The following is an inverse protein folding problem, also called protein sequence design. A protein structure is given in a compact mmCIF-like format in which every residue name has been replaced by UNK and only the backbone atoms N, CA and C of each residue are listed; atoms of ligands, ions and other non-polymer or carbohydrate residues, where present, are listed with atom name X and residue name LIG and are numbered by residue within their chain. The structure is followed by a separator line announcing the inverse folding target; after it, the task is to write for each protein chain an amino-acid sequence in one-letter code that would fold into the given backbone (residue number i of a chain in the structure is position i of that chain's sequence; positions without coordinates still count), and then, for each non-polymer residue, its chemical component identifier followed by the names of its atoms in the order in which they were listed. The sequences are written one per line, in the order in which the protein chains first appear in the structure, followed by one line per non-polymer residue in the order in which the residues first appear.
data_IF_080626215153
#
_entry.id   IF_080626215153
#
_cell.length_a   1.000
_cell.length_b   1.000
_cell.length_c   1.000
_cell.angle_alpha   90.00
_cell.angle_beta   90.00
_cell.angle_gamma   90.00
#
_symmetry.space_group_name_H-M   'P 1'
#
loop_
_entity.id
_entity.type
_entity.pdbx_description
1 polymer ?
#
# COMPACT_ATOMS: atom_id res chain seq x y z
N UNK A 1 22.72 -112.15 10.34
CA UNK A 1 22.54 -111.08 9.10
C UNK A 1 21.18 -110.19 9.35
N UNK A 2 21.18 -109.12 10.49
CA UNK A 2 20.41 -107.89 11.04
C UNK A 2 21.01 -106.78 11.52
N UNK A 3 21.92 -106.84 11.37
CA UNK A 3 22.81 -105.72 12.67
C UNK A 3 23.14 -104.55 11.43
N UNK A 4 22.71 -104.58 10.07
CA UNK A 4 23.72 -103.74 9.04
C UNK A 4 22.11 -102.31 8.20
N UNK A 5 21.25 -103.15 8.39
CA UNK A 5 19.93 -102.22 7.97
C UNK A 5 19.48 -100.93 8.80
N UNK A 6 19.60 -101.18 10.05
CA UNK A 6 19.43 -99.77 11.67
C UNK A 6 20.49 -98.97 10.74
N UNK A 7 21.82 -98.83 10.53
CA UNK A 7 22.81 -98.32 10.44
C UNK A 7 22.35 -96.92 9.05
N UNK A 8 22.03 -98.01 8.12
CA UNK A 8 21.74 -96.66 6.74
C UNK A 8 20.48 -95.81 6.98
N UNK A 9 19.55 -96.11 7.81
CA UNK A 9 17.83 -95.83 7.78
C UNK A 9 18.43 -94.46 8.56
N UNK A 10 19.47 -94.84 9.94
CA UNK A 10 19.36 -93.62 11.10
C UNK A 10 20.27 -93.07 10.26
N UNK A 11 21.28 -93.17 9.16
CA UNK A 11 22.12 -92.16 7.91
C UNK A 11 21.05 -91.13 7.08
N UNK A 12 19.95 -91.95 6.78
CA UNK A 12 19.76 -91.23 5.68
C UNK A 12 18.23 -90.50 6.34
N UNK A 13 18.05 -90.71 7.74
CA UNK A 13 17.09 -90.01 8.21
C UNK A 13 17.84 -88.62 8.71
N UNK A 14 18.93 -89.03 9.06
CA UNK A 14 19.64 -87.64 9.99
C UNK A 14 20.10 -86.61 8.46
N UNK A 15 20.34 -87.65 7.16
CA UNK A 15 20.23 -86.07 5.95
C UNK A 15 19.28 -85.57 5.68
N UNK A 16 17.91 -86.49 5.84
CA UNK A 16 16.55 -85.64 5.51
C UNK A 16 16.40 -84.68 6.68
N UNK A 17 16.70 -84.70 8.11
CA UNK A 17 16.53 -83.73 8.66
C UNK A 17 17.29 -82.56 8.73
N UNK A 18 18.70 -83.00 8.13
CA UNK A 18 19.76 -81.90 8.08
C UNK A 18 19.34 -81.09 6.66
N UNK A 19 18.51 -81.64 5.87
CA UNK A 19 17.75 -81.08 4.20
C UNK A 19 16.48 -80.04 4.63
N UNK A 20 15.90 -80.56 5.69
CA UNK A 20 14.69 -79.65 5.90
C UNK A 20 15.02 -78.34 7.13
N UNK A 21 15.95 -78.57 7.65
CA UNK A 21 16.64 -77.42 8.64
C UNK A 21 17.58 -76.53 7.58
N UNK A 22 18.07 -77.12 6.80
CA UNK A 22 18.65 -75.86 5.40
C UNK A 22 17.66 -75.43 4.72
N UNK A 23 16.25 -76.08 4.46
CA UNK A 23 15.13 -75.94 3.78
C UNK A 23 14.15 -74.28 4.21
N UNK A 24 14.53 -74.83 6.04
CA UNK A 24 14.06 -74.16 6.56
C UNK A 24 14.62 -72.61 6.98
N UNK A 25 16.04 -72.89 6.80
CA UNK A 25 17.04 -71.39 7.31
C UNK A 25 16.86 -70.40 5.76
N UNK A 26 16.69 -70.93 4.93
CA UNK A 26 16.76 -70.43 3.28
C UNK A 26 15.03 -69.49 3.32
N UNK A 27 14.44 -69.68 3.83
CA UNK A 27 13.01 -68.94 3.84
C UNK A 27 12.96 -67.84 4.84
N UNK A 28 13.64 -67.09 5.57
CA UNK A 28 13.88 -65.95 5.93
C UNK A 28 14.62 -64.83 6.01
N UNK A 29 14.74 -64.22 4.99
CA UNK A 29 15.22 -62.82 4.80
C UNK A 29 14.64 -62.33 4.03
N UNK A 30 12.69 -61.88 4.05
CA UNK A 30 12.52 -60.67 3.56
C UNK A 30 13.17 -59.68 4.76
N UNK A 31 14.38 -59.20 3.72
CA UNK A 31 14.61 -58.17 4.56
C UNK A 31 13.66 -57.09 4.27
N UNK A 32 12.84 -56.65 4.88
CA UNK A 32 11.96 -55.64 5.17
C UNK A 32 12.32 -54.19 5.21
N UNK A 33 13.11 -53.98 4.66
CA UNK A 33 13.43 -52.14 4.56
C UNK A 33 12.53 -51.65 5.05
N UNK A 34 13.13 -51.17 6.57
CA UNK A 34 11.89 -50.09 7.05
C UNK A 34 12.25 -48.97 6.49
N UNK A 35 11.29 -48.42 5.46
CA UNK A 35 11.74 -47.11 4.78
C UNK A 35 11.05 -46.51 6.19
N UNK A 36 12.02 -45.21 6.03
CA UNK A 36 12.08 -44.65 7.46
C UNK A 36 10.59 -43.67 7.07
N UNK A 37 9.40 -44.00 7.92
CA UNK A 37 8.51 -43.24 7.28
C UNK A 37 8.60 -41.73 7.54
N UNK A 38 8.95 -41.08 6.95
CA UNK A 38 8.76 -39.28 6.66
C UNK A 38 7.56 -38.69 6.84
N UNK A 39 7.49 -38.52 7.99
CA UNK A 39 6.05 -37.70 8.19
C UNK A 39 6.49 -35.82 7.84
N UNK A 40 5.45 -35.69 7.62
CA UNK A 40 5.25 -34.14 7.15
C UNK A 40 4.23 -33.42 8.00
N UNK A 41 4.27 -32.25 8.02
CA UNK A 41 3.73 -31.34 9.11
C UNK A 41 2.80 -30.38 8.04
N UNK A 42 1.29 -30.19 8.03
CA UNK A 42 0.57 -29.35 6.95
C UNK A 42 0.67 -28.10 7.83
N UNK A 43 0.60 -27.21 7.36
CA UNK A 43 0.41 -25.67 7.96
C UNK A 43 -0.02 -25.49 6.84
N UNK A 44 -0.70 -23.65 7.09
CA UNK A 44 -1.24 -22.41 6.19
C UNK A 44 -0.73 -21.28 6.61
N UNK A 45 -1.44 -20.98 5.63
CA UNK A 45 -0.87 -18.94 5.53
C UNK A 45 -1.61 -18.16 6.61
N UNK A 46 -1.12 -18.15 7.76
CA UNK A 46 -1.86 -17.26 8.79
C UNK A 46 -1.31 -15.79 9.09
N UNK A 47 -1.94 -14.73 8.87
CA UNK A 47 -1.62 -13.31 9.00
C UNK A 47 -2.62 -12.92 10.34
N UNK A 48 -1.87 -12.30 11.51
CA UNK A 48 -2.29 -11.68 12.63
C UNK A 48 -2.79 -10.26 12.06
N UNK A 49 -3.77 -10.32 12.16
CA UNK A 49 -4.51 -8.39 11.90
C UNK A 49 -4.38 -7.53 12.90
N UNK A 50 -3.39 -6.85 12.61
CA UNK A 50 -3.12 -6.10 13.42
C UNK A 50 -3.52 -4.25 13.85
N UNK A 51 -3.71 -3.72 14.80
CA UNK A 51 -3.98 -2.23 15.33
C UNK A 51 -2.99 -1.34 14.50
N UNK A 52 -3.51 -0.81 13.45
CA UNK A 52 -2.64 0.78 13.07
C UNK A 52 -2.70 2.05 13.96
N UNK A 53 -4.29 1.91 15.00
CA UNK A 53 -4.39 2.90 16.02
C UNK A 53 -4.11 2.62 17.44
N UNK A 54 -4.25 3.44 18.45
CA UNK A 54 -4.50 3.24 19.98
C UNK A 54 -5.79 3.72 20.28
N UNK A 55 -6.13 2.64 21.06
CA UNK A 55 -7.91 3.15 21.35
C UNK A 55 -8.04 2.07 22.13
N UNK A 56 -9.64 2.39 23.02
CA UNK A 56 -10.50 0.83 23.15
C UNK A 56 -11.11 0.42 21.91
N UNK A 57 -11.33 -1.17 21.93
CA UNK A 57 -11.82 -1.94 21.43
C UNK A 57 -13.56 -1.62 21.57
N UNK A 58 -14.77 -1.24 20.97
CA UNK A 58 -16.07 -0.79 21.45
C UNK A 58 -16.59 -2.35 20.49
N UNK A 59 -16.44 -2.85 19.98
CA UNK A 59 -17.19 -4.09 19.13
C UNK A 59 -16.31 -4.71 19.11
N UNK A 60 -16.23 -6.07 18.90
CA UNK A 60 -16.08 -7.36 18.18
C UNK A 60 -17.03 -8.67 17.72
N UNK A 61 -16.75 -8.21 16.00
CA UNK A 61 -17.94 -8.92 15.46
C UNK A 61 -17.63 -10.24 15.11
N UNK A 62 -16.27 -11.26 15.27
CA UNK A 62 -15.96 -12.00 15.22
C UNK A 62 -15.61 -13.34 16.16
N UNK A 63 -15.71 -14.16 16.51
CA UNK A 63 -15.38 -15.09 17.39
C UNK A 63 -14.30 -16.15 16.27
N UNK A 64 -13.31 -16.97 17.40
CA UNK A 64 -12.48 -18.38 16.73
C UNK A 64 -13.27 -19.28 16.04
N UNK A 65 -13.41 -19.61 15.01
CA UNK A 65 -13.88 -20.75 14.18
C UNK A 65 -14.88 -19.86 12.85
N UNK A 66 -14.80 -18.42 12.89
CA UNK A 66 -15.87 -17.91 12.14
C UNK A 66 -15.05 -17.69 10.46
N UNK A 67 -15.64 -18.13 9.48
CA UNK A 67 -15.19 -17.59 7.88
C UNK A 67 -15.82 -16.34 7.98
N UNK A 68 -14.58 -15.38 7.90
CA UNK A 68 -14.69 -13.84 7.15
C UNK A 68 -14.56 -14.17 5.83
N UNK A 69 -15.24 -13.09 4.90
CA UNK A 69 -15.29 -12.62 3.91
C UNK A 69 -13.79 -11.20 3.45
N UNK A 70 -13.15 -10.65 2.31
CA UNK A 70 -12.22 -9.76 2.37
C UNK A 70 -13.46 -8.44 2.68
N UNK A 71 -13.02 -7.56 2.86
CA UNK A 71 -13.22 -6.21 3.79
C UNK A 71 -14.45 -6.89 4.94
N UNK A 72 -14.80 -7.51 5.15
CA UNK A 72 -15.77 -7.57 6.49
C UNK A 72 -15.13 -7.18 7.78
N UNK A 73 -15.69 -6.48 8.28
CA UNK A 73 -15.65 -5.83 9.20
C UNK A 73 -15.47 -6.75 10.66
N UNK A 74 -14.42 -6.95 10.83
CA UNK A 74 -13.76 -7.53 12.27
C UNK A 74 -14.17 -6.59 13.76
N UNK A 75 -13.54 -5.60 13.94
CA UNK A 75 -13.60 -4.80 14.94
C UNK A 75 -13.75 -3.50 14.97
N UNK A 76 -14.18 -2.77 16.02
CA UNK A 76 -14.32 -1.60 15.86
C UNK A 76 -13.83 -0.68 17.17
N UNK A 77 -12.57 0.41 16.62
CA UNK A 77 -12.26 0.89 17.76
C UNK A 77 -12.68 2.22 18.20
N UNK A 78 -12.89 3.02 19.44
CA UNK A 78 -13.53 3.89 19.94
C UNK A 78 -13.28 5.27 18.98
N UNK A 79 -13.96 5.99 18.09
CA UNK A 79 -14.22 6.87 17.42
C UNK A 79 -14.31 8.40 17.69
N UNK A 80 -15.12 8.43 18.70
CA UNK A 80 -15.89 9.69 19.59
C UNK A 80 -14.81 10.53 19.45
N UNK A 81 -13.32 10.75 19.68
CA UNK A 81 -12.05 11.95 20.02
C UNK A 81 -12.00 12.32 18.54
N UNK A 82 -11.48 11.27 17.40
CA UNK A 82 -11.55 11.31 16.03
C UNK A 82 -12.83 11.97 15.41
N UNK A 83 -14.00 11.58 15.62
CA UNK A 83 -15.21 12.42 14.93
C UNK A 83 -15.40 13.56 15.64
N UNK A 84 -15.12 14.13 16.61
CA UNK A 84 -14.87 15.26 17.25
C UNK A 84 -14.07 16.30 16.64
N UNK A 85 -12.64 15.55 16.49
CA UNK A 85 -11.50 16.38 15.33
C UNK A 85 -11.75 16.78 13.99
N UNK A 86 -12.69 16.03 13.21
CA UNK A 86 -13.08 15.98 12.10
C UNK A 86 -14.12 17.43 12.02
N UNK A 87 -15.05 17.34 13.27
CA UNK A 87 -16.12 18.64 12.82
C UNK A 87 -15.59 19.65 13.31
N UNK A 88 -13.91 19.82 13.74
CA UNK A 88 -13.56 20.77 13.83
C UNK A 88 -12.99 21.45 13.12
N UNK A 89 -12.17 20.46 12.02
CA UNK A 89 -11.42 20.70 11.09
C UNK A 89 -11.94 21.26 10.07
N UNK A 90 -13.66 20.36 10.17
CA UNK A 90 -14.70 21.07 9.18
C UNK A 90 -15.04 22.44 9.35
N UNK A 91 -15.27 22.62 10.72
CA UNK A 91 -15.41 23.94 10.95
C UNK A 91 -14.63 25.18 10.63
N UNK A 92 -13.44 24.42 10.66
CA UNK A 92 -12.28 25.41 10.07
C UNK A 92 -12.15 25.63 8.97
N UNK A 93 -12.47 24.89 7.97
CA UNK A 93 -12.41 25.01 6.48
C UNK A 93 -13.55 25.59 6.42
N UNK A 94 -14.81 25.80 6.63
CA UNK A 94 -16.20 26.46 6.58
C UNK A 94 -15.33 27.82 7.06
N UNK A 95 -14.65 28.33 7.99
CA UNK A 95 -14.37 29.64 7.84
C UNK A 95 -13.58 29.69 7.33
N UNK A 96 -12.18 29.05 7.00
CA UNK A 96 -11.27 29.18 5.83
C UNK A 96 -12.13 29.88 4.24
N UNK A 97 -13.20 29.03 4.24
CA UNK A 97 -14.02 29.01 2.86
C UNK A 97 -14.47 30.71 2.58
N UNK A 98 -14.63 31.30 3.78
CA UNK A 98 -15.68 32.34 3.99
C UNK A 98 -14.52 33.59 3.92
N UNK A 99 -13.12 32.85 4.59
CA UNK A 99 -12.33 34.10 4.31
C UNK A 99 -11.63 34.39 3.14
N UNK A 100 -11.33 32.92 2.27
CA UNK A 100 -11.32 33.19 0.94
C UNK A 100 -12.54 33.85 -0.39
N UNK A 101 -13.69 33.59 0.15
CA UNK A 101 -14.47 34.44 -0.41
C UNK A 101 -14.31 36.18 -0.12
N UNK A 102 -14.18 36.77 1.28
CA UNK A 102 -13.78 37.73 1.47
C UNK A 102 -12.98 38.54 0.73
N UNK A 103 -11.76 37.97 0.89
CA UNK A 103 -10.40 38.15 -0.23
C UNK A 103 -10.64 38.45 -1.84
N UNK A 104 -11.19 37.44 -2.17
CA UNK A 104 -11.61 37.37 -3.27
C UNK A 104 -12.77 38.61 -3.73
N UNK A 105 -13.60 38.43 -3.45
CA UNK A 105 -14.64 39.92 -3.13
C UNK A 105 -13.93 40.90 -3.10
N UNK A 106 -13.22 41.24 -1.86
CA UNK A 106 -12.05 42.82 -2.33
C UNK A 106 -11.47 43.39 -3.22
N UNK A 107 -10.67 41.78 -3.85
CA UNK A 107 -9.79 41.51 -4.87
C UNK A 107 -10.42 41.97 -6.08
N UNK A 108 -11.79 41.67 -6.70
CA UNK A 108 -12.59 41.91 -7.65
C UNK A 108 -13.30 43.11 -7.51
N UNK A 109 -13.52 43.98 -6.39
CA UNK A 109 -13.81 45.21 -6.08
C UNK A 109 -12.86 46.22 -6.57
N UNK A 110 -11.75 45.45 -5.71
CA UNK A 110 -10.71 46.72 -5.95
C UNK A 110 -10.20 46.79 -7.24
N UNK A 111 -10.08 45.89 -8.00
CA UNK A 111 -9.32 45.53 -9.57
C UNK A 111 -10.43 46.36 -10.27
N UNK A 112 -11.83 46.20 -9.90
CA UNK A 112 -13.00 47.04 -10.84
C UNK A 112 -12.70 48.17 -10.70
N UNK A 113 -12.55 48.93 -9.96
CA UNK A 113 -12.00 50.41 -9.22
C UNK A 113 -10.83 51.24 -10.00
N UNK A 114 -9.40 50.02 -9.42
CA UNK A 114 -8.51 50.76 -10.67
C UNK A 114 -8.49 50.59 -11.75
N UNK A 115 -9.18 49.50 -12.18
CA UNK A 115 -9.10 49.52 -13.61
C UNK A 115 -9.92 50.22 -14.42
N UNK A 116 -11.07 51.24 -13.49
CA UNK A 116 -11.90 51.75 -14.46
C UNK A 116 -11.13 53.30 -13.87
N UNK A 117 -10.23 53.94 -13.14
CA UNK A 117 -9.44 54.64 -12.93
C UNK A 117 -8.49 54.78 -13.99
N UNK A 118 -7.69 53.99 -14.66
CA UNK A 118 -6.48 53.82 -15.68
C UNK A 118 -7.63 54.11 -16.82
N UNK A 119 -8.68 53.69 -17.38
CA UNK A 119 -9.65 53.65 -18.32
C UNK A 119 -9.67 55.12 -18.32
N UNK A 120 -10.42 55.58 -16.91
CA UNK A 120 -10.73 57.16 -17.67
C UNK A 120 -9.55 58.48 -17.77
N UNK A 121 -8.04 57.68 -17.10
CA UNK A 121 -6.93 58.41 -17.15
C UNK A 121 -6.29 58.45 -18.35
N UNK A 122 -6.05 57.62 -19.00
CA UNK A 122 -6.18 56.83 -20.50
C UNK A 122 -7.16 57.86 -21.95
N UNK A 123 -8.50 57.66 -21.69
CA UNK A 123 -9.24 58.54 -22.31
C UNK A 123 -9.08 60.01 -21.73
N UNK A 124 -8.77 60.77 -20.99
CA UNK A 124 -8.08 61.97 -20.49
C UNK A 124 -6.65 62.05 -21.21
N UNK A 125 -5.97 61.20 -21.53
CA UNK A 125 -4.61 61.26 -21.97
C UNK A 125 -4.76 61.60 -23.57
N UNK A 126 -5.80 60.55 -24.22
CA UNK A 126 -6.51 60.60 -25.46
C UNK A 126 -6.72 62.27 -26.01
N UNK A 127 -7.78 62.74 -25.03
CA UNK A 127 -8.25 63.93 -25.58
C UNK A 127 -6.77 64.74 -25.32
N UNK A 128 -5.94 64.76 -24.56
CA UNK A 128 -5.00 66.00 -24.37
C UNK A 128 -3.96 65.79 -25.29
N UNK A 129 -3.81 64.36 -25.89
CA UNK A 129 -2.74 64.14 -27.24
C UNK A 129 -3.91 64.75 -28.62
N UNK A 130 -5.25 64.90 -28.96
CA UNK A 130 -5.31 65.13 -29.71
C UNK A 130 -5.41 66.59 -29.94
N UNK A 131 -5.92 67.46 -28.50
CA UNK A 131 -5.86 68.66 -28.49
C UNK A 131 -3.92 69.31 -28.42
N UNK A 132 -3.42 68.56 -28.23
CA UNK A 132 -1.77 68.97 -28.39
C UNK A 132 -1.34 68.70 -29.87
N UNK A 133 -1.83 67.88 -30.64
CA UNK A 133 -1.46 67.39 -32.00
C UNK A 133 -2.14 68.66 -32.86
N UNK A 134 -3.48 69.45 -32.53
CA UNK A 134 -3.82 70.18 -32.89
C UNK A 134 -2.97 71.66 -32.81
N UNK A 135 -2.80 71.95 -31.65
CA UNK A 135 -2.36 73.31 -31.22
C UNK A 135 -0.80 73.24 -31.95
N UNK A 136 -0.14 72.25 -32.43
CA UNK A 136 0.84 71.71 -32.51
C UNK A 136 1.09 72.26 -34.03
N UNK A 137 0.28 71.30 -34.63
CA UNK A 137 0.02 71.74 -36.17
C UNK A 137 -0.22 73.39 -36.36
N UNK A 138 -0.99 73.72 -35.59
CA UNK A 138 -0.97 75.40 -36.18
C UNK A 138 0.07 76.17 -35.29
N UNK A 139 0.65 75.73 -34.40
CA UNK A 139 1.68 76.45 -34.31
C UNK A 139 3.18 76.72 -35.25
N UNK A 140 3.23 75.35 -35.41
CA UNK A 140 4.33 74.97 -36.75
C UNK A 140 3.85 75.94 -37.96
N UNK A 141 2.40 75.96 -38.41
CA UNK A 141 1.93 76.52 -39.54
C UNK A 141 2.26 78.28 -39.48
N UNK A 142 1.92 78.65 -38.30
CA UNK A 142 2.03 79.95 -38.11
C UNK A 142 4.01 80.29 -37.68
N UNK A 143 4.28 79.41 -37.15
CA UNK A 143 6.06 79.60 -37.05
C UNK A 143 6.63 79.65 -39.05
N UNK A 144 6.00 79.11 -39.48
CA UNK A 144 6.44 79.09 -41.09
C UNK A 144 5.98 80.54 -42.01
N UNK A 145 4.41 80.57 -41.40
CA UNK A 145 4.16 81.88 -41.87
C UNK A 145 4.70 83.32 -41.39
N UNK A 146 5.51 83.62 -40.60
CA UNK A 146 6.15 84.32 -39.71
C UNK A 146 7.92 84.74 -40.60
N UNK A 147 8.32 83.07 -40.66
CA UNK A 147 9.64 83.48 -41.47
C UNK A 147 8.86 84.08 -42.94
N UNK A 148 8.10 83.47 -43.37
CA UNK A 148 7.85 84.03 -44.41
C UNK A 148 7.15 85.83 -44.75
N UNK A 149 7.18 86.39 -43.49
CA UNK A 149 6.56 87.70 -43.64
C UNK A 149 5.12 87.36 -43.53
N UNK A 150 4.21 86.95 -43.52
CA UNK A 150 2.84 86.68 -44.01
C UNK A 150 1.84 87.21 -42.93
N UNK A 151 2.50 86.58 -41.44
CA UNK A 151 1.55 87.51 -40.23
C UNK A 151 2.53 87.69 -38.87
N UNK A 152 2.08 88.32 -38.46
CA UNK A 152 2.21 89.31 -36.95
C UNK A 152 2.97 88.56 -35.76
N UNK A 153 4.17 89.56 -35.53
CA UNK A 153 4.63 88.46 -34.25
C UNK A 153 3.61 88.34 -33.24
N UNK A 154 2.50 89.27 -32.74
CA UNK A 154 1.29 89.25 -31.81
C UNK A 154 0.56 87.43 -32.16
N UNK A 155 0.63 87.38 -33.98
CA UNK A 155 -0.34 86.52 -34.26
C UNK A 155 0.41 84.99 -33.70
N UNK A 156 1.56 85.32 -33.95
CA UNK A 156 2.44 84.06 -33.69
C UNK A 156 2.48 83.41 -32.10
N UNK A 157 2.79 84.76 -31.37
CA UNK A 157 2.83 84.68 -29.91
C UNK A 157 1.72 84.18 -29.13
N UNK A 158 0.38 84.13 -30.00
CA UNK A 158 -0.89 83.46 -29.71
C UNK A 158 -0.74 82.30 -29.70
N UNK A 159 -0.51 81.53 -30.89
CA UNK A 159 -0.62 80.30 -31.12
C UNK A 159 0.83 79.40 -30.27
N UNK A 160 1.60 80.24 -30.13
CA UNK A 160 2.71 79.68 -29.19
C UNK A 160 1.97 79.47 -27.76
N UNK A 161 0.99 80.62 -27.20
CA UNK A 161 0.65 80.74 -25.76
C UNK A 161 -0.51 79.66 -26.02
N UNK A 162 -1.05 78.97 -27.01
CA UNK A 162 -1.85 77.86 -27.03
C UNK A 162 -1.18 76.70 -27.28
N UNK A 163 0.32 76.43 -27.54
CA UNK A 163 0.60 75.65 -27.78
C UNK A 163 1.25 74.88 -26.35
N UNK A 164 2.13 75.85 -25.69
CA UNK A 164 2.74 75.96 -24.43
C UNK A 164 1.78 74.64 -23.20
N UNK A 165 0.62 75.48 -23.23
CA UNK A 165 -0.38 74.90 -22.02
C UNK A 165 -0.80 73.29 -22.38
N UNK A 166 -1.20 73.29 -23.97
CA UNK A 166 -1.41 71.98 -24.35
C UNK A 166 -0.65 70.73 -24.29
N UNK A 167 0.76 71.28 -24.66
CA UNK A 167 1.80 70.11 -23.77
C UNK A 167 1.79 69.74 -22.61
N UNK A 168 2.08 70.87 -21.68
CA UNK A 168 1.98 70.76 -20.56
C UNK A 168 0.84 69.71 -19.73
N UNK A 169 -0.63 69.96 -20.19
CA UNK A 169 -1.76 69.00 -20.03
C UNK A 169 -1.69 67.85 -21.00
N UNK A 170 -0.88 67.50 -21.89
CA UNK A 170 -1.14 66.16 -22.17
C UNK A 170 0.39 65.59 -21.16
N UNK A 171 1.28 66.10 -20.58
CA UNK A 171 2.10 65.42 -19.89
C UNK A 171 1.41 65.18 -18.28
N UNK A 172 1.20 66.63 -17.87
CA UNK A 172 0.01 66.09 -16.97
C UNK A 172 -0.38 65.40 -17.06
N UNK A 173 -1.84 64.34 -17.98
CA UNK A 173 -2.17 63.36 -18.53
C UNK A 173 -1.17 61.71 -18.71
N UNK A 174 -0.28 62.11 -18.90
CA UNK A 174 0.47 60.94 -18.92
C UNK A 174 0.67 60.73 -17.18
N UNK A 175 1.33 61.60 -16.33
CA UNK A 175 1.62 61.22 -15.05
C UNK A 175 0.32 60.98 -14.08
N UNK A 176 -1.33 61.26 -14.63
CA UNK A 176 -1.99 60.88 -14.12
C UNK A 176 -2.57 59.47 -14.41
N UNK A 177 -1.75 58.93 -15.66
CA UNK A 177 -2.11 57.10 -16.28
C UNK A 177 -1.11 56.50 -15.27
N UNK A 178 0.44 56.77 -15.80
CA UNK A 178 1.09 56.18 -14.65
C UNK A 178 0.80 56.37 -13.37
N UNK A 179 -0.12 57.49 -12.61
CA UNK A 179 -0.05 56.75 -11.16
C UNK A 179 -1.66 55.84 -11.07
N UNK A 180 -2.60 55.81 -12.31
CA UNK A 180 -3.63 55.02 -12.47
C UNK A 180 -3.16 53.83 -12.35
N UNK A 181 -2.23 53.46 -12.79
CA UNK A 181 -1.04 52.03 -13.74
C UNK A 181 -0.51 51.58 -12.04
N UNK A 182 0.04 52.13 -11.55
CA UNK A 182 0.82 52.33 -10.36
C UNK A 182 -0.51 51.79 -9.13
N UNK A 183 -1.36 52.27 -9.42
CA UNK A 183 -2.63 51.98 -7.82
C UNK A 183 -3.16 50.33 -8.74
N UNK A 184 -3.14 50.53 -10.05
CA UNK A 184 -3.58 48.83 -10.08
C UNK A 184 -2.44 47.83 -9.75
N UNK A 185 -1.22 47.84 -9.75
CA UNK A 185 -0.30 47.18 -9.43
C UNK A 185 -0.71 46.47 -7.83
N UNK A 186 -1.20 47.27 -7.00
CA UNK A 186 -1.76 47.30 -5.53
C UNK A 186 -2.78 46.39 -5.21
N UNK A 187 -3.09 45.72 -6.38
CA UNK A 187 -4.63 45.08 -6.35
C UNK A 187 -3.56 43.32 -6.58
N UNK A 188 -1.93 43.48 -7.22
CA UNK A 188 -1.42 42.03 -6.97
C UNK A 188 -1.23 41.46 -5.88
N UNK A 189 -1.13 42.79 -4.85
CA UNK A 189 -1.00 42.14 -3.64
C UNK A 189 -2.15 41.67 -2.69
N UNK A 190 -2.92 42.45 -2.88
CA UNK A 190 -4.78 41.65 -2.59
C UNK A 190 -4.72 40.07 -3.37
N UNK A 191 -4.33 40.03 -4.49
CA UNK A 191 -4.17 38.45 -4.70
C UNK A 191 -3.45 37.91 -4.31
N UNK A 192 -2.12 38.22 -3.74
CA UNK A 192 -1.16 37.52 -3.18
C UNK A 192 -1.76 37.19 -1.99
N UNK A 193 -2.68 38.01 -1.58
CA UNK A 193 -3.03 37.57 -0.16
C UNK A 193 -4.44 36.52 -0.13
N UNK A 194 -5.28 36.79 -1.29
CA UNK A 194 -6.44 36.09 -2.16
C UNK A 194 -5.59 34.36 -2.11
N UNK A 195 -4.45 34.54 -2.73
CA UNK A 195 -3.74 33.33 -2.83
C UNK A 195 -3.00 32.56 -1.44
N UNK A 196 -2.74 33.53 -0.37
CA UNK A 196 -2.20 33.09 0.80
C UNK A 196 -3.37 32.53 1.64
N UNK A 197 -4.58 32.41 1.41
CA UNK A 197 -5.25 32.46 1.93
C UNK A 197 -6.12 30.84 1.44
N UNK A 198 -6.12 30.67 -0.18
CA UNK A 198 -6.37 29.54 -0.94
C UNK A 198 -5.44 28.73 -0.21
N UNK A 199 -3.82 28.68 0.02
CA UNK A 199 -3.06 27.97 0.24
C UNK A 199 -2.99 27.20 1.99
N UNK A 200 -3.37 27.88 2.61
CA UNK A 200 -4.40 28.20 4.27
C UNK A 200 -5.35 27.16 4.38
N UNK A 201 -6.36 27.15 3.16
CA UNK A 201 -7.79 26.19 2.61
C UNK A 201 -7.12 24.70 2.78
N UNK A 202 -6.08 24.80 1.51
CA UNK A 202 -5.81 23.67 1.11
C UNK A 202 -4.87 23.11 2.49
N UNK A 203 -4.39 23.46 3.02
CA UNK A 203 -3.53 22.78 4.35
C UNK A 203 -4.75 22.28 5.22
N UNK A 204 -5.81 23.10 5.35
CA UNK A 204 -6.84 22.55 6.13
C UNK A 204 -7.64 21.11 5.66
N UNK A 205 -7.82 21.10 4.52
CA UNK A 205 -8.10 19.94 4.02
C UNK A 205 -7.56 19.16 3.87
N UNK A 206 -6.09 18.74 3.49
CA UNK A 206 -5.00 18.05 4.07
C UNK A 206 -4.90 17.46 5.67
N UNK A 207 -5.88 18.18 6.42
CA UNK A 207 -5.57 17.88 7.90
C UNK A 207 -6.84 17.26 7.44
N UNK A 208 -8.00 17.42 7.53
CA UNK A 208 -8.86 16.73 7.00
C UNK A 208 -9.19 15.26 7.09
N UNK A 209 -8.56 15.34 5.69
CA UNK A 209 -8.03 14.23 5.24
C UNK A 209 -7.59 13.08 5.90
N UNK A 210 -6.28 13.45 6.82
CA UNK A 210 -5.35 12.77 7.65
C UNK A 210 -6.08 12.54 8.82
N UNK A 211 -7.46 13.37 9.28
CA UNK A 211 -8.08 12.53 10.09
C UNK A 211 -9.67 11.80 9.66
N UNK A 212 -9.27 11.93 8.34
CA UNK A 212 -10.51 10.76 7.45
C UNK A 212 -9.57 9.28 7.97
N UNK A 213 -8.81 9.21 7.32
CA UNK A 213 -7.63 8.00 7.12
C UNK A 213 -7.86 7.38 8.56
N UNK A 214 -7.51 8.02 9.61
CA UNK A 214 -7.31 7.86 10.78
C UNK A 214 -8.80 7.13 11.10
N UNK A 215 -9.81 8.04 10.78
CA UNK A 215 -11.38 7.61 10.87
C UNK A 215 -11.47 5.77 10.42
N UNK A 216 -10.63 5.85 8.84
CA UNK A 216 -10.80 4.51 8.03
C UNK A 216 -10.17 3.24 9.10
N UNK A 217 -8.87 3.59 9.76
CA UNK A 217 -8.13 2.56 9.98
C UNK A 217 -8.64 2.00 11.88
N UNK A 218 -9.72 3.09 12.46
CA UNK A 218 -10.53 2.54 13.61
C UNK A 218 -11.70 1.53 13.00
N UNK A 219 -11.72 0.97 11.50
CA UNK A 219 -12.61 -0.38 11.46
C UNK A 219 -11.68 -0.99 11.19
N UNK A 220 -11.61 -2.22 11.78
CA UNK A 220 -10.24 -2.88 11.27
C UNK A 220 -11.18 -4.47 10.28
N UNK A 221 -11.30 -4.33 9.22
CA UNK A 221 -11.75 -5.48 8.30
C UNK A 221 -10.45 -6.60 8.14
N UNK A 222 -10.97 -7.34 7.34
CA UNK A 222 -10.52 -8.75 6.67
C UNK A 222 -9.85 -8.62 5.58
N UNK A 223 -8.26 -8.46 5.26
CA UNK A 223 -7.37 -8.41 4.26
C UNK A 223 -8.30 -9.31 2.98
N UNK A 224 -8.59 -10.68 3.49
CA UNK A 224 -8.54 -11.80 2.55
C UNK A 224 -9.70 -12.71 3.08
N UNK A 225 -10.42 -13.80 2.30
CA UNK A 225 -11.30 -14.61 2.28
C UNK A 225 -10.68 -15.51 3.70
N UNK A 226 -11.00 -15.93 4.50
CA UNK A 226 -10.30 -16.52 5.41
C UNK A 226 -10.83 -17.02 6.83
N UNK A 227 -10.24 -18.18 7.98
CA UNK A 227 -11.27 -18.14 9.00
C UNK A 227 -9.90 -17.83 10.20
N UNK A 228 -11.25 -17.59 11.37
CA UNK A 228 -10.63 -16.67 12.63
C UNK A 228 -10.13 -17.67 13.08
N UNK A 229 -8.97 -17.99 13.41
CA UNK A 229 -7.95 -18.96 14.09
C UNK A 229 -7.65 -18.61 15.66
N UNK A 230 -7.38 -17.76 15.98
CA UNK A 230 -7.03 -17.28 17.05
C UNK A 230 -7.45 -15.41 17.66
N UNK A 231 -8.02 -15.33 18.71
CA UNK A 231 -8.37 -14.14 19.16
C UNK A 231 -7.70 -13.45 20.20
N UNK A 232 -6.88 -12.29 19.96
CA UNK A 232 -6.30 -12.15 20.83
C UNK A 232 -6.59 -11.15 21.96
N UNK A 233 -7.74 -10.24 21.85
CA UNK A 233 -8.53 -9.26 22.32
C UNK A 233 -9.65 -9.39 22.43
N UNK A 234 -10.81 -8.98 23.54
CA UNK A 234 -12.33 -8.62 23.83
C UNK A 234 -12.63 -7.43 23.55
N UNK A 235 -13.85 -7.74 23.66
CA UNK A 235 -14.84 -6.26 23.87
C UNK A 235 -13.79 -5.13 25.03
N UNK A 236 -14.29 -4.32 24.86
CA UNK A 236 -13.52 -2.95 26.02
C UNK A 236 -11.90 -3.18 26.07
N UNK A 237 -11.24 -4.24 25.59
CA UNK A 237 -9.78 -3.95 25.62
C UNK A 237 -9.13 -2.65 25.36
N UNK A 238 -8.34 -2.13 25.98
CA UNK A 238 -7.12 -0.90 25.25
C UNK A 238 -6.21 -1.51 24.77
N UNK A 239 -6.02 -0.77 23.48
CA UNK A 239 -5.03 -1.55 22.41
C UNK A 239 -4.01 -0.46 22.44
N UNK A 240 -3.02 -0.54 21.78
CA UNK A 240 -1.81 0.36 20.95
C UNK A 240 -1.60 0.01 19.39
N UNK A 241 -0.78 0.70 18.63
CA UNK A 241 -0.53 0.70 17.42
C UNK A 241 0.14 -1.07 17.29
N UNK A 242 0.36 -1.14 16.71
CA UNK A 242 0.64 -2.75 16.36
C UNK A 242 0.62 -4.05 17.42
N UNK A 243 -0.93 -3.79 18.47
CA UNK A 243 -1.25 -4.96 18.80
C UNK A 243 -1.98 -5.91 17.93
N UNK A 244 -1.86 -6.86 17.46
CA UNK A 244 -2.82 -7.92 17.22
C UNK A 244 -4.27 -8.32 17.91
N UNK A 245 -4.98 -8.39 16.82
CA UNK A 245 -6.65 -8.40 17.55
C UNK A 245 -6.96 -9.90 17.16
N UNK A 246 -6.91 -10.16 15.82
CA UNK A 246 -7.17 -11.78 15.64
C UNK A 246 -6.28 -12.05 14.53
N UNK A 247 -5.82 -13.75 14.47
CA UNK A 247 -5.58 -14.21 13.49
C UNK A 247 -6.67 -14.95 12.60
N UNK A 248 -6.19 -14.52 10.82
CA UNK A 248 -6.64 -15.28 10.15
C UNK A 248 -6.30 -15.88 9.22
N UNK A 249 -6.53 -17.35 8.79
CA UNK A 249 -6.24 -18.44 8.23
C UNK A 249 -6.70 -17.95 6.63
N UNK A 250 -6.18 -18.40 5.76
CA UNK A 250 -6.18 -18.59 4.47
C UNK A 250 -6.39 -19.94 3.88
N UNK A 251 -7.53 -20.70 3.80
CA UNK A 251 -7.75 -22.12 3.45
C UNK A 251 -7.53 -22.52 2.41
N UNK A 252 -7.22 -21.94 1.29
CA UNK A 252 -6.70 -22.24 0.40
C UNK A 252 -5.01 -22.11 -0.38
N UNK A 253 -4.20 -21.80 0.79
CA UNK A 253 -3.26 -21.51 0.71
C UNK A 253 -2.44 -22.47 1.92
N UNK A 254 -2.52 -23.45 1.67
CA UNK A 254 -2.35 -24.46 2.59
C UNK A 254 -0.97 -25.36 2.03
N UNK A 255 0.44 -25.96 3.02
CA UNK A 255 1.12 -27.11 2.28
C UNK A 255 1.64 -28.04 3.25
N UNK A 256 2.30 -28.75 2.83
CA UNK A 256 2.83 -29.86 3.80
C UNK A 256 4.17 -29.27 3.87
N UNK A 257 4.98 -29.28 5.36
CA UNK A 257 6.39 -29.26 5.13
C UNK A 257 7.04 -30.88 5.52
N UNK A 258 7.88 -31.26 4.53
CA UNK A 258 8.17 -33.20 5.03
C UNK A 258 9.84 -32.99 5.13
N UNK A 259 10.03 -33.14 5.71
CA UNK A 259 11.83 -33.43 6.14
C UNK A 259 12.13 -34.85 5.28
N UNK A 260 12.67 -34.74 4.36
CA UNK A 260 13.60 -35.55 3.79
C UNK A 260 14.97 -36.31 3.89
N UNK A 261 15.60 -37.27 4.12
CA UNK A 261 16.95 -37.60 3.89
C UNK A 261 17.44 -36.88 2.77
N UNK A 262 18.97 -36.80 2.97
CA UNK A 262 19.94 -36.49 1.92
C UNK A 262 19.36 -37.72 0.78
N UNK A 263 19.71 -39.13 1.36
CA UNK A 263 19.62 -40.33 0.46
C UNK A 263 18.86 -40.43 -0.25
N UNK A 264 17.35 -40.13 -0.16
CA UNK A 264 16.21 -39.81 -0.38
C UNK A 264 15.95 -38.73 -1.57
N UNK A 265 16.14 -37.85 -1.41
CA UNK A 265 15.96 -36.54 -2.03
C UNK A 265 16.28 -36.63 -3.38
N UNK A 266 16.44 -37.15 -4.16
CA UNK A 266 16.78 -37.77 -5.70
C UNK A 266 15.67 -38.01 -6.19
N UNK A 267 14.63 -38.45 -5.25
CA UNK A 267 13.36 -38.89 -5.73
C UNK A 267 12.25 -38.01 -6.25
N UNK A 268 12.76 -37.18 -5.52
CA UNK A 268 11.83 -35.55 -5.33
C UNK A 268 12.13 -34.51 -6.40
N UNK A 269 11.21 -33.85 -7.46
CA UNK A 269 11.84 -32.71 -8.48
C UNK A 269 10.57 -31.63 -8.14
N UNK A 270 10.98 -30.47 -8.14
CA UNK A 270 10.02 -29.76 -8.32
C UNK A 270 8.91 -29.56 -9.30
N UNK A 271 7.97 -29.05 -9.15
CA UNK A 271 6.38 -29.34 -9.96
C UNK A 271 6.00 -30.75 -9.92
N UNK A 272 6.86 -31.76 -9.12
CA UNK A 272 6.14 -32.92 -9.13
C UNK A 272 4.52 -33.15 -8.27
N UNK A 273 3.75 -33.94 -8.93
CA UNK A 273 2.89 -34.08 -8.14
C UNK A 273 2.97 -35.37 -6.95
N UNK A 274 2.64 -35.57 -6.44
CA UNK A 274 3.10 -36.30 -5.11
C UNK A 274 1.43 -36.51 -3.99
N UNK A 275 1.12 -37.83 -3.77
CA UNK A 275 -0.06 -38.05 -2.73
C UNK A 275 0.43 -38.03 -1.55
N UNK A 276 -0.46 -37.36 -0.76
CA UNK A 276 0.02 -37.05 1.29
C UNK A 276 -1.74 -38.02 0.89
N UNK A 277 -0.80 -38.53 2.21
CA UNK A 277 -1.85 -39.52 3.21
C UNK A 277 -1.72 -39.19 4.86
N UNK A 278 -2.89 -38.89 5.51
CA UNK A 278 -2.57 -37.98 6.31
C UNK A 278 -2.62 -39.87 7.85
N UNK A 279 -2.22 -39.07 9.01
CA UNK A 279 -1.71 -39.91 9.90
C UNK A 279 -3.44 -41.07 10.18
N UNK A 280 -4.22 -40.44 10.24
CA UNK A 280 -5.38 -41.06 10.48
C UNK A 280 -5.76 -42.35 9.59
N UNK A 281 -5.12 -42.72 7.91
CA UNK A 281 -5.28 -43.59 6.75
C UNK A 281 -6.13 -43.70 5.94
N UNK A 282 -6.75 -42.31 6.06
CA UNK A 282 -7.99 -42.27 5.77
C UNK A 282 -8.08 -40.86 4.81
N UNK A 283 -7.78 -39.80 5.20
CA UNK A 283 -7.35 -38.56 4.11
C UNK A 283 -6.66 -38.49 3.43
N UNK A 284 -7.03 -38.41 2.27
CA UNK A 284 -5.74 -38.55 0.90
C UNK A 284 -5.84 -37.40 0.56
N UNK A 285 -4.53 -36.65 -0.03
CA UNK A 285 -4.58 -35.23 -0.98
C UNK A 285 -3.78 -35.51 -1.88
N UNK A 286 -3.45 -34.59 -2.51
CA UNK A 286 -2.65 -34.58 -3.60
C UNK A 286 -2.03 -32.97 -3.45
N UNK A 287 -0.65 -32.62 -3.77
CA UNK A 287 -0.04 -31.49 -3.64
C UNK A 287 1.11 -31.74 -4.72
N UNK A 288 1.86 -30.60 -4.88
CA UNK A 288 2.76 -30.20 -6.04
C UNK A 288 4.09 -29.71 -5.05
N UNK A 289 5.04 -30.32 -5.22
CA UNK A 289 6.35 -29.88 -4.53
C UNK A 289 6.45 -28.66 -5.42
N UNK A 290 6.35 -27.44 -4.53
CA UNK A 290 7.03 -25.78 -4.87
C UNK A 290 8.08 -25.40 -4.22
N UNK A 291 8.91 -26.30 -3.16
CA UNK A 291 10.20 -25.91 -3.04
C UNK A 291 10.87 -26.68 -2.58
N UNK A 292 12.01 -27.35 -2.52
CA UNK A 292 13.33 -28.15 -1.97
C UNK A 292 14.39 -27.16 -1.53
N UNK A 293 14.28 -27.26 -0.02
CA UNK A 293 15.02 -26.60 0.44
C UNK A 293 16.46 -26.60 0.34
N UNK A 294 17.44 -25.66 -0.58
CA UNK A 294 19.06 -25.79 -0.38
C UNK A 294 19.73 -25.64 0.86
N UNK A 295 19.00 -25.47 2.00
CA UNK A 295 19.99 -25.51 3.19
C UNK A 295 19.61 -26.70 4.19
N UNK A 296 20.50 -27.42 4.26
CA UNK A 296 19.98 -28.63 5.15
C UNK A 296 19.45 -28.55 6.68
N UNK A 297 18.85 -29.28 7.05
CA UNK A 297 18.68 -29.03 8.71
C UNK A 297 18.92 -30.43 9.27
N UNK A 298 19.63 -30.19 10.55
CA UNK A 298 20.26 -31.24 11.23
C UNK A 298 19.05 -31.86 12.23
N UNK A 299 18.14 -32.92 11.59
CA UNK A 299 17.55 -33.70 12.26
C UNK A 299 17.88 -34.26 13.57
N UNK A 300 17.51 -33.06 14.60
CA UNK A 300 17.88 -33.62 16.14
C UNK A 300 16.88 -35.02 16.44
N UNK A 301 17.27 -35.83 15.96
CA UNK A 301 16.84 -37.41 16.53
C UNK A 301 18.22 -38.23 17.37
N UNK A 302 17.93 -37.75 18.77
CA UNK A 302 19.46 -38.69 19.18
C UNK A 302 18.97 -40.17 19.08
N UNK A 303 19.27 -40.74 18.42
CA UNK A 303 19.36 -42.43 18.36
C UNK A 303 19.84 -42.77 20.16
N UNK A 304 18.67 -42.98 20.83
CA UNK A 304 19.28 -43.65 22.01
C UNK A 304 19.46 -45.23 21.69
N UNK A 305 20.37 -45.44 21.48
CA UNK A 305 21.34 -46.62 20.90
C UNK A 305 22.57 -46.37 20.67
N UNK A 306 22.96 -47.42 21.94
CA UNK A 306 24.56 -47.44 22.35
C UNK A 306 25.35 -48.51 21.50
N UNK A 307 25.54 -48.15 20.16
CA UNK A 307 26.18 -48.87 19.44
C UNK A 307 26.73 -47.97 18.36
N UNK A 308 27.69 -47.70 17.97
CA UNK A 308 28.71 -46.54 17.21
C UNK A 308 28.30 -46.39 15.26
N UNK A 309 27.55 -45.80 15.10
CA UNK A 309 27.49 -44.80 14.00
C UNK A 309 26.68 -44.20 13.69
N UNK A 310 27.07 -42.92 14.65
CA UNK A 310 26.44 -41.64 14.30
C UNK A 310 26.49 -40.97 12.97
N UNK A 311 26.28 -41.72 11.84
CA UNK A 311 25.79 -40.84 11.00
C UNK A 311 24.95 -39.67 11.01
N UNK A 312 25.45 -38.39 11.03
CA UNK A 312 24.50 -37.33 11.27
C UNK A 312 23.52 -37.67 9.94
N UNK A 313 21.85 -37.65 10.15
CA UNK A 313 21.02 -37.82 9.29
C UNK A 313 20.73 -36.66 8.44
N UNK A 314 21.25 -36.08 7.53
CA UNK A 314 21.41 -34.65 7.07
C UNK A 314 19.98 -34.88 6.31
N UNK A 315 19.03 -33.55 6.83
CA UNK A 315 17.71 -33.85 6.17
C UNK A 315 17.41 -32.60 4.95
N UNK A 316 16.69 -32.46 4.11
CA UNK A 316 15.97 -31.23 3.64
C UNK A 316 14.66 -30.88 4.05
N UNK A 317 13.97 -29.80 4.11
CA UNK A 317 12.37 -29.80 3.76
C UNK A 317 12.18 -29.10 2.57
N UNK A 318 11.30 -30.04 2.19
CA UNK A 318 10.86 -30.17 1.00
C UNK A 318 9.12 -29.69 1.20
N UNK A 319 8.69 -28.78 0.54
CA UNK A 319 7.21 -27.89 0.54
C UNK A 319 6.43 -28.58 -0.68
N UNK A 320 5.27 -28.50 -0.15
CA UNK A 320 4.66 -29.18 -1.05
C UNK A 320 2.82 -28.77 -1.10
N UNK A 321 2.66 -28.01 -1.68
CA UNK A 321 1.46 -26.81 -1.71
C UNK A 321 0.36 -28.13 -2.00
N UNK A 322 -0.43 -27.70 -1.42
CA UNK A 322 -2.13 -28.38 -1.50
C UNK A 322 -2.93 -27.54 -1.48
N UNK A 323 -4.22 -27.57 -2.58
CA UNK A 323 -5.32 -26.64 -2.35
C UNK A 323 -6.45 -27.85 -2.17
N UNK A 324 -6.71 -27.68 -0.34
CA UNK A 324 -7.82 -28.42 -0.04
C UNK A 324 -7.96 -28.41 1.69
N UNK A 325 -9.36 -27.60 1.77
CA UNK A 325 -9.71 -27.34 2.90
C UNK A 325 -9.94 -27.97 4.14
N UNK A 326 -9.31 -29.99 4.05
CA UNK A 326 -9.89 -30.72 4.32
C UNK A 326 -8.29 -30.37 5.22
N UNK A 327 -7.48 -29.92 4.36
CA UNK A 327 -6.17 -29.78 5.13
C UNK A 327 -5.94 -29.11 6.47
N UNK A 328 -5.38 -29.30 7.92
CA UNK A 328 -5.68 -28.28 8.97
C UNK A 328 -4.14 -28.54 9.94
N UNK A 329 -3.67 -26.89 9.73
CA UNK A 329 -2.48 -26.43 10.55
C UNK A 329 -2.29 -28.07 11.60
N UNK A 330 -0.65 -28.50 11.32
CA UNK A 330 -0.27 -29.28 12.68
C UNK A 330 -0.76 -30.95 12.33
N UNK A 331 -1.37 -30.88 11.44
CA UNK A 331 -1.96 -32.63 10.45
C UNK A 331 -0.87 -32.81 10.53
N UNK A 332 -0.19 -34.73 10.52
CA UNK A 332 0.66 -34.95 9.76
C UNK A 332 0.18 -36.34 8.94
N UNK A 333 1.36 -35.84 7.65
CA UNK A 333 1.09 -36.06 6.38
C UNK A 333 2.28 -37.27 5.88
N UNK A 334 2.12 -38.19 5.06
CA UNK A 334 3.31 -39.40 4.73
C UNK A 334 3.17 -39.01 2.81
N UNK A 335 4.00 -39.28 2.54
CA UNK A 335 4.40 -39.14 0.75
C UNK A 335 3.98 -40.71 0.57
N UNK A 336 2.94 -41.29 -0.18
CA UNK A 336 2.53 -42.55 -0.48
C UNK A 336 3.41 -42.96 -1.69
N UNK A 337 3.13 -41.83 -2.82
CA UNK A 337 3.69 -42.40 -4.07
C UNK A 337 3.12 -41.08 -5.10
N UNK A 338 3.96 -41.15 -6.29
CA UNK A 338 3.71 -40.21 -7.33
C UNK A 338 2.20 -40.30 -7.83
N UNK A 339 1.78 -39.41 -7.46
CA UNK A 339 0.48 -38.97 -8.62
C UNK A 339 0.61 -38.97 -10.01
N UNK A 340 -0.18 -40.14 -10.59
CA UNK A 340 -0.06 -40.69 -11.85
C UNK A 340 -1.14 -39.38 -12.88
#
# INVERSE_FOLDING_TARGET
MRWGIHKNIMAAIAVITMAIICLWCLGCSKTTTASQETWGRADAKEIDINSKISGRVIQLNVKEGDTVQQGQLLAIIDQRDLLTQKAQAEANIQALEAQQNQASYTTTMQRGTTQSALGQAQAAQQKAATNLKLAQADYERYASLLESGAVSQQTFDQYKTNYEPAQAAYDQSGQAVNQADSTLMTTDVNKANENAVAKKLEQAQAALQQIEVSLTETEIRAPFDGIITEKYIEEGSMISTGTPLVAVQDPTDNWVDIKVPETELSQYRLNQNVTLVARDGKTEVTGVITNISKKAEFATSRATSERGDDTDIISFNVKIQVNSDVLRPGMRFQIVGDAS
#
